data_IF_197057390573
#
_entry.id   IF_197057390573
#
_cell.length_a   1.000
_cell.length_b   1.000
_cell.length_c   1.000
_cell.angle_alpha   90.00
_cell.angle_beta   90.00
_cell.angle_gamma   90.00
#
_symmetry.space_group_name_H-M   'P 1'
#
loop_
_entity.id
_entity.type
_entity.pdbx_description
1 polymer ?
#
# COMPACT_ATOMS: atom_id res chain seq x y z
N UNK A 1 34.90 -14.49 -7.14
CA UNK A 1 33.96 -13.82 -6.93
C UNK A 1 34.59 -12.93 -5.42
N UNK A 2 34.92 -11.49 -5.67
CA UNK A 2 35.09 -10.84 -4.60
C UNK A 2 34.48 -10.71 -3.41
N UNK A 3 34.49 -10.81 -2.51
CA UNK A 3 33.62 -10.89 -1.21
C UNK A 3 32.61 -9.45 -1.14
N UNK A 4 33.49 -8.65 -1.62
CA UNK A 4 33.28 -6.90 -1.14
C UNK A 4 31.22 -7.33 -2.31
N UNK A 5 31.84 -7.94 -3.75
CA UNK A 5 30.17 -7.68 -4.52
C UNK A 5 29.48 -9.25 -3.81
N UNK A 6 29.58 -10.05 -2.71
CA UNK A 6 28.85 -10.97 -2.17
C UNK A 6 28.04 -10.02 -1.17
N UNK A 7 29.19 -9.26 -0.41
CA UNK A 7 28.27 -8.41 0.75
C UNK A 7 27.37 -7.43 0.46
N UNK A 8 27.73 -6.82 -1.15
CA UNK A 8 26.69 -5.57 -1.73
C UNK A 8 25.61 -6.04 -1.97
N UNK A 9 25.48 -7.40 -2.63
CA UNK A 9 24.24 -8.16 -2.91
C UNK A 9 23.51 -8.39 -1.88
N UNK A 10 24.17 -9.18 -0.73
CA UNK A 10 23.54 -9.51 0.55
C UNK A 10 23.02 -8.22 1.00
N UNK A 11 23.58 -7.06 1.19
CA UNK A 11 22.73 -5.58 1.77
C UNK A 11 21.62 -5.22 0.87
N UNK A 12 22.06 -5.19 -0.34
CA UNK A 12 20.22 -5.17 -1.33
C UNK A 12 19.68 -6.10 -1.36
N UNK A 13 20.11 -7.32 -1.21
CA UNK A 13 18.56 -8.17 -0.83
C UNK A 13 17.82 -7.94 0.29
N UNK A 14 18.48 -7.26 1.89
CA UNK A 14 18.41 -7.29 3.14
C UNK A 14 17.52 -6.05 3.00
N UNK A 15 18.12 -5.08 1.96
CA UNK A 15 17.01 -3.42 2.02
C UNK A 15 15.57 -4.16 1.22
N UNK A 16 15.94 -4.92 0.24
CA UNK A 16 14.02 -5.14 -0.26
C UNK A 16 13.38 -5.90 0.57
N UNK A 17 13.90 -6.54 1.26
CA UNK A 17 13.47 -7.83 1.95
C UNK A 17 12.82 -6.58 3.44
N UNK A 18 13.59 -5.44 3.59
CA UNK A 18 13.21 -4.14 4.66
C UNK A 18 12.34 -2.90 4.30
N UNK A 19 11.81 -3.19 2.94
CA UNK A 19 10.69 -2.39 2.30
C UNK A 19 9.59 -3.37 2.51
N UNK A 20 9.38 -4.43 2.24
CA UNK A 20 8.52 -5.63 2.44
C UNK A 20 8.36 -5.78 3.83
N UNK A 21 9.00 -5.58 4.83
CA UNK A 21 8.69 -5.77 6.06
C UNK A 21 8.80 -4.93 7.13
N UNK A 22 8.56 -4.30 6.67
CA UNK A 22 7.89 -2.72 7.55
C UNK A 22 6.29 -2.58 8.22
N UNK A 23 6.12 -4.01 9.15
CA UNK A 23 4.38 -4.28 9.70
C UNK A 23 4.74 -4.35 10.66
N UNK A 24 5.92 -3.88 11.76
CA UNK A 24 6.13 -5.17 12.93
C UNK A 24 5.35 -4.17 14.33
N UNK A 25 4.97 -3.25 14.18
CA UNK A 25 4.35 -2.72 15.53
C UNK A 25 3.11 -2.06 15.59
N UNK A 26 3.30 -0.71 14.97
CA UNK A 26 2.20 0.09 14.94
C UNK A 26 0.49 -0.25 14.24
N UNK A 27 1.29 -0.77 13.03
CA UNK A 27 -0.51 -1.36 12.13
C UNK A 27 -0.66 -2.24 12.95
N UNK A 28 -0.40 -3.32 13.16
CA UNK A 28 -0.49 -4.67 14.20
C UNK A 28 -1.15 -4.02 15.39
N UNK A 29 -0.78 -2.92 16.08
CA UNK A 29 -1.24 -2.32 17.22
C UNK A 29 -2.43 -1.73 16.55
N UNK A 30 -3.07 -0.70 15.76
CA UNK A 30 -4.49 -0.14 15.22
C UNK A 30 -4.90 -1.40 15.02
N UNK A 31 -4.74 -2.05 13.93
CA UNK A 31 -5.42 -3.75 13.87
C UNK A 31 -6.11 -4.02 15.05
N UNK A 32 -5.17 -4.53 15.88
CA UNK A 32 -5.47 -5.32 17.25
C UNK A 32 -6.80 -4.24 17.79
N UNK A 33 -6.61 -3.01 17.74
CA UNK A 33 -7.42 -2.05 18.07
C UNK A 33 -9.19 -1.98 17.75
N UNK A 34 -8.89 -1.51 16.17
CA UNK A 34 -9.73 -2.14 15.41
C UNK A 34 -10.85 -3.10 15.57
N UNK A 35 -10.21 -4.32 15.52
CA UNK A 35 -10.90 -5.65 15.84
C UNK A 35 -11.15 -6.32 16.96
N UNK A 36 -10.57 -5.08 18.37
CA UNK A 36 -11.65 -4.97 19.46
C UNK A 36 -12.60 -4.41 19.30
N UNK A 37 -12.72 -3.40 18.60
CA UNK A 37 -13.77 -2.25 18.60
C UNK A 37 -14.78 -3.05 17.90
N UNK A 38 -14.89 -3.84 16.70
CA UNK A 38 -15.40 -4.25 15.81
C UNK A 38 -15.86 -5.67 16.57
N UNK A 39 -15.31 -6.54 17.69
CA UNK A 39 -16.20 -6.95 18.43
C UNK A 39 -17.06 -6.78 19.46
N UNK A 40 -16.86 -5.25 19.74
CA UNK A 40 -17.69 -4.84 20.33
C UNK A 40 -19.19 -4.16 19.95
N UNK A 41 -19.17 -4.29 18.57
CA UNK A 41 -20.19 -3.78 17.84
C UNK A 41 -20.70 -5.24 17.13
N UNK A 42 -20.20 -6.71 17.23
CA UNK A 42 -20.54 -7.81 16.92
C UNK A 42 -20.45 -8.07 15.96
N UNK A 43 -19.26 -7.66 15.06
CA UNK A 43 -18.93 -7.59 13.59
C UNK A 43 -17.91 -8.43 13.65
N UNK A 44 -17.64 -9.46 12.31
CA UNK A 44 -16.46 -10.11 12.25
C UNK A 44 -15.34 -9.40 12.43
N UNK A 45 -13.90 -9.72 12.54
CA UNK A 45 -12.40 -9.22 12.73
C UNK A 45 -11.98 -9.37 11.17
N UNK A 46 -11.39 -8.13 11.00
CA UNK A 46 -10.70 -7.90 9.95
C UNK A 46 -9.21 -8.33 9.67
N UNK A 47 -9.31 -9.40 9.21
CA UNK A 47 -7.67 -9.98 8.62
C UNK A 47 -6.69 -9.15 7.57
N UNK A 48 -5.89 -9.32 7.79
CA UNK A 48 -4.98 -8.47 6.64
C UNK A 48 -4.65 -8.84 5.37
N UNK A 49 -4.83 -7.71 4.54
CA UNK A 49 -5.01 -8.15 2.94
C UNK A 49 -3.63 -7.20 2.40
N UNK A 50 -2.83 -7.79 1.41
CA UNK A 50 -1.57 -7.05 1.20
C UNK A 50 -1.66 -6.07 0.12
N UNK A 51 -2.81 -6.47 -0.81
CA UNK A 51 -3.38 -5.83 -1.91
C UNK A 51 -3.65 -4.28 -1.67
N UNK A 52 -4.42 -4.47 -0.49
CA UNK A 52 -5.26 -3.22 0.22
C UNK A 52 -4.23 -2.33 0.83
N UNK A 53 -3.23 -2.87 1.40
CA UNK A 53 -1.71 -2.39 2.23
C UNK A 53 -1.09 -1.93 1.10
N UNK A 54 -0.91 -2.71 -0.39
CA UNK A 54 -0.01 -2.03 -1.03
C UNK A 54 -0.44 -0.22 -1.58
N UNK A 55 -2.01 -0.48 -2.01
CA UNK A 55 -2.29 0.93 -1.83
C UNK A 55 -2.78 1.32 -0.64
N UNK A 56 -2.78 1.40 0.39
CA UNK A 56 -2.93 2.10 1.72
C UNK A 56 -1.39 2.85 1.56
N UNK A 57 -0.31 2.11 1.47
CA UNK A 57 1.09 2.84 1.07
C UNK A 57 1.27 3.81 0.25
N UNK A 58 0.63 3.25 -1.36
CA UNK A 58 0.83 4.30 -2.22
C UNK A 58 -0.35 6.03 -1.66
N UNK A 59 -1.19 5.75 -1.26
CA UNK A 59 -1.99 6.79 -0.70
C UNK A 59 -1.34 7.45 0.18
N UNK A 60 -0.45 6.92 1.37
CA UNK A 60 0.32 7.36 2.52
C UNK A 60 1.27 8.18 1.61
N UNK A 61 2.01 7.66 1.10
CA UNK A 61 3.00 8.78 0.54
C UNK A 61 2.67 10.14 -0.06
N UNK A 62 0.91 10.62 -0.39
CA UNK A 62 1.01 11.72 -0.87
C UNK A 62 0.58 12.52 0.30
N UNK A 63 0.78 12.24 1.43
CA UNK A 63 0.49 12.82 2.60
C UNK A 63 2.47 13.19 2.91
N UNK A 64 3.46 12.93 2.17
CA UNK A 64 4.92 13.33 2.71
C UNK A 64 4.97 14.54 2.56
N UNK A 65 5.75 15.23 3.25
CA UNK A 65 6.24 16.45 3.95
C UNK A 65 4.76 17.38 3.94
N UNK A 66 3.19 16.86 4.30
CA UNK A 66 2.33 17.35 4.38
C UNK A 66 2.23 17.48 5.85
N UNK A 67 2.03 18.80 6.89
CA UNK A 67 1.94 18.96 7.78
C UNK A 67 0.85 18.43 8.50
N UNK A 68 0.98 17.57 9.40
CA UNK A 68 -0.43 17.29 10.40
C UNK A 68 -0.28 18.47 11.74
N UNK A 69 -1.44 19.42 11.21
CA UNK A 69 -1.53 20.32 12.45
C UNK A 69 -2.36 20.24 13.17
N UNK A 70 -3.38 19.72 13.12
CA UNK A 70 -4.64 19.16 13.79
C UNK A 70 -5.07 17.68 13.74
N UNK A 71 -5.97 17.66 14.23
CA UNK A 71 -6.24 15.55 14.70
C UNK A 71 -7.34 15.57 13.37
N UNK A 72 -7.16 15.12 12.27
CA UNK A 72 -8.05 15.00 10.79
C UNK A 72 -8.75 13.57 11.05
N UNK A 73 -10.40 12.99 10.99
CA UNK A 73 -10.54 11.80 10.59
C UNK A 73 -11.66 11.71 12.06
N UNK A 74 -11.88 12.35 13.11
CA UNK A 74 -12.71 12.88 14.24
C UNK A 74 -14.06 13.29 13.79
N UNK A 75 -13.56 14.31 12.74
CA UNK A 75 -14.23 15.62 12.30
C UNK A 75 -14.50 15.64 10.90
N UNK A 76 -14.09 14.81 10.10
CA UNK A 76 -14.63 14.79 8.55
C UNK A 76 -16.15 14.72 8.06
N UNK A 77 -16.83 15.96 8.01
CA UNK A 77 -17.74 15.90 7.42
C UNK A 77 -18.36 14.97 6.09
N UNK A 78 -19.17 14.32 6.19
CA UNK A 78 -19.45 13.29 5.09
C UNK A 78 -19.32 14.33 3.80
N UNK A 79 -18.46 13.44 2.55
CA UNK A 79 -18.43 14.16 1.77
C UNK A 79 -17.59 15.24 0.97
N UNK A 80 -16.72 15.39 1.58
CA UNK A 80 -15.20 16.49 2.52
C UNK A 80 -14.27 15.12 2.38
N UNK A 81 -14.27 14.02 2.29
CA UNK A 81 -12.79 12.68 1.72
C UNK A 81 -11.73 13.32 0.67
N UNK A 82 -10.95 13.14 1.51
CA UNK A 82 -9.55 13.09 0.41
C UNK A 82 -9.79 12.75 -0.63
N UNK A 83 -9.87 13.45 -1.75
CA UNK A 83 -9.45 13.06 -2.85
C UNK A 83 -8.24 12.91 -3.46
N UNK A 84 -8.02 12.01 -4.24
CA UNK A 84 -6.72 11.31 -4.49
C UNK A 84 -6.33 11.49 -6.43
N UNK A 85 -6.14 12.60 -6.86
CA UNK A 85 -6.08 12.90 -8.37
C UNK A 85 -5.28 11.43 -8.93
N UNK A 86 -4.12 11.05 -8.32
CA UNK A 86 -3.53 9.97 -9.24
C UNK A 86 -3.96 8.81 -8.79
N UNK A 87 -5.16 8.24 -8.07
CA UNK A 87 -5.95 6.87 -8.16
C UNK A 87 -5.49 6.45 -9.11
N UNK A 88 -5.60 6.33 -10.27
CA UNK A 88 -5.24 5.21 -11.48
C UNK A 88 -3.77 4.71 -11.18
N UNK A 89 -2.82 5.64 -11.05
CA UNK A 89 -1.44 5.59 -10.67
C UNK A 89 -0.96 4.93 -9.72
N UNK A 90 -1.82 4.74 -8.20
CA UNK A 90 -1.27 3.69 -7.33
C UNK A 90 -1.97 2.15 -7.48
N UNK A 91 -3.35 2.19 -8.20
CA UNK A 91 -3.54 0.83 -8.39
C UNK A 91 -2.87 0.10 -9.47
N UNK A 92 -2.37 1.53 -10.50
CA UNK A 92 -0.82 0.12 -11.29
C UNK A 92 -0.06 -0.35 -10.75
N UNK A 93 0.81 0.72 -9.68
CA UNK A 93 1.74 0.87 -8.89
C UNK A 93 1.32 -0.89 -8.24
N UNK A 94 0.39 -1.11 -7.85
CA UNK A 94 -0.04 -2.31 -6.89
C UNK A 94 -0.87 -2.98 -7.80
N UNK A 95 -0.68 -3.28 -8.77
CA UNK A 95 -0.86 -3.69 -10.73
C UNK A 95 -2.72 -4.51 -9.70
N UNK A 96 -3.57 -3.32 -9.61
CA UNK A 96 -4.60 -3.61 -8.45
C UNK A 96 -6.18 -3.48 -10.02
N UNK A 97 -6.61 -4.63 -10.02
CA UNK A 97 -7.63 -3.95 -11.18
C UNK A 97 -8.67 -3.01 -11.00
N UNK A 98 -9.00 -2.30 -11.52
CA UNK A 98 -9.76 -0.79 -11.08
C UNK A 98 -11.37 -1.37 -11.21
N UNK A 99 -11.76 -2.37 -11.81
CA UNK A 99 -13.10 -2.82 -11.32
C UNK A 99 -13.40 -3.46 -10.46
N UNK A 100 -11.93 -3.35 -9.52
CA UNK A 100 -12.30 -4.43 -8.34
C UNK A 100 -12.05 -3.34 -7.14
N UNK A 101 -11.72 -1.95 -7.07
CA UNK A 101 -11.79 -1.26 -5.74
C UNK A 101 -12.92 -0.14 -5.52
N UNK A 102 -13.82 -0.18 -6.70
CA UNK A 102 -15.12 0.46 -6.15
C UNK A 102 -15.80 0.20 -4.95
N UNK A 103 -16.13 -0.86 -4.03
CA UNK A 103 -16.58 -1.43 -2.54
C UNK A 103 -15.57 -1.27 -1.51
N UNK A 104 -14.68 -0.74 -1.79
CA UNK A 104 -13.17 -0.81 -0.82
C UNK A 104 -13.61 0.69 -0.70
N UNK A 105 -12.82 0.53 0.93
CA UNK A 105 -12.73 2.19 1.40
C UNK A 105 -11.79 2.97 2.04
N UNK A 106 -11.54 3.80 1.90
CA UNK A 106 -10.23 4.58 2.06
C UNK A 106 -10.24 5.50 3.21
N UNK A 107 -9.42 5.40 4.12
CA UNK A 107 -10.00 6.03 5.28
C UNK A 107 -8.17 6.60 5.94
N UNK A 108 -8.34 8.28 5.34
CA UNK A 108 -7.27 8.76 5.73
C UNK A 108 -7.42 9.21 7.32
N UNK A 109 -6.50 9.66 8.10
CA UNK A 109 -6.53 10.07 9.06
C UNK A 109 -5.47 10.89 9.73
N UNK A 110 -5.13 12.05 10.27
CA UNK A 110 -3.97 12.83 10.63
C UNK A 110 -4.28 12.57 12.06
N UNK A 111 -2.99 12.77 12.79
CA UNK A 111 -2.35 12.46 14.40
C UNK A 111 -1.25 12.57 14.78
N UNK A 112 -0.66 13.97 15.10
CA UNK A 112 0.38 14.62 15.36
C UNK A 112 0.85 13.36 16.54
N UNK A 113 2.11 12.84 16.31
CA UNK A 113 2.82 11.88 16.79
C UNK A 113 2.33 10.27 17.06
N UNK A 114 1.33 10.40 16.20
CA UNK A 114 0.65 8.94 16.08
C UNK A 114 0.04 8.37 17.55
N UNK A 115 -0.19 9.19 18.28
CA UNK A 115 -0.84 8.93 19.44
C UNK A 115 -1.53 7.64 19.64
N UNK A 116 -1.60 6.39 19.63
CA UNK A 116 -2.29 5.17 19.67
C UNK A 116 -3.81 5.36 19.64
N UNK A 117 -4.35 5.60 21.25
CA UNK A 117 -5.56 5.54 21.55
C UNK A 117 -6.82 7.10 20.55
N UNK A 118 -5.67 8.19 19.97
CA UNK A 118 -6.50 8.83 19.55
C UNK A 118 -6.18 8.46 17.89
N UNK A 119 -5.37 7.95 17.56
CA UNK A 119 -5.07 6.72 16.23
C UNK A 119 -6.79 6.25 16.13
N UNK A 120 -6.64 5.96 17.13
CA UNK A 120 -7.90 4.47 17.51
C UNK A 120 -9.34 5.30 17.27
N UNK A 121 -9.16 6.32 17.70
CA UNK A 121 -10.51 7.44 17.96
C UNK A 121 -10.89 8.31 16.80
N UNK A 122 -10.19 8.43 16.31
CA UNK A 122 -10.23 8.98 14.76
C UNK A 122 -11.01 8.09 13.76
N UNK A 123 -10.79 6.74 13.84
CA UNK A 123 -11.38 5.83 13.28
C UNK A 123 -12.59 5.48 13.87
N UNK A 124 -13.27 5.34 15.42
CA UNK A 124 -14.05 4.90 15.80
C UNK A 124 -15.05 5.35 16.26
N UNK A 125 -14.62 6.93 16.16
CA UNK A 125 -15.57 8.21 16.85
C UNK A 125 -16.18 8.93 15.52
N UNK A 126 -15.89 8.74 14.44
CA UNK A 126 -16.43 9.38 13.05
C UNK A 126 -17.22 9.01 12.01
N UNK A 127 -17.22 9.60 11.49
CA UNK A 127 -17.85 9.03 10.19
C UNK A 127 -17.21 7.40 9.42
N UNK A 128 -16.27 7.37 10.09
CA UNK A 128 -15.49 5.91 9.85
C UNK A 128 -16.09 4.93 10.49
N UNK A 129 -16.75 5.06 11.52
CA UNK A 129 -17.23 4.07 12.34
C UNK A 129 -18.42 3.15 11.27
N UNK A 130 -19.52 4.09 10.37
CA UNK A 130 -20.31 3.43 9.19
C UNK A 130 -19.55 2.23 9.02
N UNK A 131 -18.51 1.82 8.57
CA UNK A 131 -17.73 1.22 7.86
C UNK A 131 -17.10 0.21 8.13
N UNK A 132 -16.31 0.52 9.34
CA UNK A 132 -16.21 -0.42 10.55
C UNK A 132 -17.32 -1.01 11.01
N UNK A 133 -18.36 -0.77 11.51
CA UNK A 133 -19.59 -1.71 11.80
C UNK A 133 -20.20 -2.08 10.56
N UNK A 134 -19.93 -2.01 9.75
CA UNK A 134 -20.35 -2.96 7.94
C UNK A 134 -19.64 -4.02 8.11
N UNK A 135 -20.52 -5.41 8.09
CA UNK A 135 -20.15 -7.14 7.99
C UNK A 135 -19.76 -6.98 6.68
N UNK A 136 -19.96 -6.22 5.51
CA UNK A 136 -19.41 -6.62 4.24
C UNK A 136 -17.35 -6.52 4.00
N UNK A 137 -17.16 -5.49 4.75
CA UNK A 137 -15.34 -5.58 5.18
C UNK A 137 -15.06 -6.80 5.92
N UNK A 138 -13.97 -7.59 5.23
CA UNK A 138 -12.97 -8.29 5.53
C UNK A 138 -11.79 -8.27 5.44
N UNK A 139 -10.89 -7.32 5.10
CA UNK A 139 -9.72 -7.25 4.89
C UNK A 139 -9.36 -5.79 5.08
N UNK A 140 -8.55 -5.37 5.69
CA UNK A 140 -7.41 -3.91 5.63
C UNK A 140 -6.01 -4.16 4.97
N UNK A 141 -5.74 -2.96 4.76
CA UNK A 141 -4.34 -2.38 4.66
C UNK A 141 -4.20 -1.13 5.50
N UNK A 142 -3.05 -0.85 6.17
CA UNK A 142 -2.57 -0.22 7.05
C UNK A 142 -1.16 0.66 6.37
N UNK A 143 -1.13 1.77 6.30
CA UNK A 143 0.09 2.43 6.12
C UNK A 143 0.53 3.46 6.84
N UNK A 144 1.54 4.42 7.28
CA UNK A 144 1.47 5.56 7.59
C UNK A 144 2.66 6.20 6.95
N UNK A 145 2.36 7.50 6.77
CA UNK A 145 3.82 8.50 6.35
C UNK A 145 3.56 9.91 7.57
N UNK A 146 4.56 10.25 8.26
CA UNK A 146 4.58 10.71 8.98
C UNK A 146 3.59 10.71 9.92
N UNK A 147 3.09 11.81 10.43
CA UNK A 147 1.54 12.38 11.44
C UNK A 147 0.44 11.44 10.36
N UNK A 148 0.24 10.77 9.48
CA UNK A 148 -0.98 10.18 8.84
C UNK A 148 -0.86 9.08 8.56
N UNK A 149 -1.96 7.92 8.81
CA UNK A 149 -2.51 6.84 8.51
C UNK A 149 -3.46 6.62 7.83
N UNK A 150 -3.32 5.97 6.30
CA UNK A 150 -4.46 5.54 5.93
C UNK A 150 -4.54 3.52 5.98
N UNK A 151 -6.13 3.69 6.44
CA UNK A 151 -6.66 2.73 6.30
C UNK A 151 -7.42 2.13 5.46
N UNK A 152 -7.01 0.93 4.56
CA UNK A 152 -8.21 0.54 3.38
C UNK A 152 -8.70 -0.87 3.37
N UNK A 153 -10.08 -0.46 3.73
CA UNK A 153 -11.04 -1.75 3.75
C UNK A 153 -11.07 -2.52 2.68
N UNK A 154 -11.24 -3.70 2.78
CA UNK A 154 -11.14 -4.59 1.40
C UNK A 154 -12.62 -5.15 2.01
N UNK A 155 -13.26 -5.86 1.02
CA UNK A 155 -14.25 -7.08 0.83
C UNK A 155 -13.66 -8.52 0.48
N UNK A 156 -14.70 -9.21 0.96
CA UNK A 156 -13.73 -10.89 0.42
C UNK A 156 -14.29 -11.33 -0.64
N UNK A 157 -15.34 -10.42 -1.55
CA UNK A 157 -15.82 -10.44 -2.80
C UNK A 157 -15.76 -9.80 -3.63
N UNK A 158 -16.06 -9.30 -4.74
CA UNK A 158 -17.01 -8.66 -5.71
C UNK A 158 -16.13 -7.17 -5.68
N UNK A 159 -16.38 -6.06 -6.04
CA UNK A 159 -15.44 -5.00 -6.50
C UNK A 159 -14.40 -4.05 -5.38
N UNK A 160 -14.21 -4.68 -4.31
CA UNK A 160 -13.58 -4.23 -3.51
C UNK A 160 -12.94 -5.23 -2.27
N UNK A 161 -12.47 -6.30 -3.20
CA UNK A 161 -11.41 -7.51 -2.75
C UNK A 161 -9.97 -7.30 -3.32
N UNK A 162 -9.83 -6.16 -4.30
CA UNK A 162 -8.52 -5.27 -4.52
C UNK A 162 -7.91 -6.60 -4.87
N UNK A 163 -8.20 -7.54 -5.94
CA UNK A 163 -7.49 -8.83 -6.67
C UNK A 163 -6.73 -7.94 -7.88
N UNK A 164 -5.54 -8.48 -7.83
CA UNK A 164 -4.44 -8.31 -9.29
C UNK A 164 -5.52 -8.14 -10.87
N UNK A 165 -4.75 -7.26 -11.43
CA UNK A 165 -4.93 -7.12 -12.80
C UNK A 165 -4.84 -8.23 -13.60
N UNK A 166 -5.53 -9.31 -14.32
CA UNK A 166 -5.08 -10.36 -15.59
C UNK A 166 -3.93 -9.69 -16.47
N UNK A 167 -3.09 -10.63 -16.25
CA UNK A 167 -1.84 -10.85 -17.21
C UNK A 167 -2.25 -9.84 -18.58
N UNK A 168 -1.75 -8.65 -19.46
CA UNK A 168 -1.99 -8.07 -20.80
C UNK A 168 -3.21 -7.59 -20.54
N UNK A 169 -4.14 -7.40 -19.30
CA UNK A 169 -5.28 -6.14 -19.52
C UNK A 169 -4.72 -5.04 -19.58
N UNK A 170 -4.87 -4.03 -20.29
CA UNK A 170 -4.67 -2.45 -20.81
C UNK A 170 -6.19 -1.81 -19.76
N UNK A 171 -6.16 -1.71 -18.79
CA UNK A 171 -6.89 -1.02 -17.87
C UNK A 171 -6.54 0.14 -16.87
N UNK A 172 -5.41 0.95 -17.46
CA UNK A 172 -4.77 1.75 -17.46
C UNK A 172 -5.84 3.14 -18.43
N UNK A 173 -6.46 3.42 -18.49
CA UNK A 173 -7.48 4.43 -19.22
C UNK A 173 -6.25 5.04 -19.99
N UNK A 174 -6.19 5.50 -20.89
CA UNK A 174 -5.25 6.09 -22.00
C UNK A 174 -4.95 7.42 -21.49
N UNK A 175 -4.55 8.12 -20.50
CA UNK A 175 -4.19 9.42 -20.58
C UNK A 175 -2.94 9.69 -21.70
N UNK A 176 -3.96 10.32 -22.66
CA UNK A 176 -2.87 10.80 -24.00
C UNK A 176 -2.69 12.13 -23.15
N UNK A 177 -0.84 12.45 -23.21
CA UNK A 177 -0.84 13.44 -22.77
C UNK A 177 -0.74 14.50 -23.94
N UNK A 178 -1.77 15.61 -23.71
CA UNK A 178 -1.58 16.38 -24.38
C UNK A 178 -1.16 17.56 -24.46
N UNK A 179 0.62 17.42 -25.45
CA UNK A 179 1.40 18.80 -25.67
C UNK A 179 2.08 19.19 -24.86
N UNK A 180 3.52 18.69 -24.88
CA UNK A 180 4.58 19.31 -24.34
C UNK A 180 5.76 19.47 -25.04
N UNK A 181 6.10 20.54 -26.11
CA UNK A 181 7.17 20.15 -27.24
C UNK A 181 7.98 21.05 -25.79
N UNK A 182 9.46 20.54 -25.62
CA UNK A 182 10.60 21.49 -25.18
C UNK A 182 10.87 21.25 -23.49
N UNK A 183 11.79 20.88 -23.07
CA UNK A 183 13.04 21.41 -22.47
C UNK A 183 13.73 20.02 -22.25
N UNK A 184 15.11 20.11 -22.43
CA UNK A 184 16.36 18.87 -22.89
C UNK A 184 16.81 20.07 -21.15
N UNK A 185 17.44 18.40 -20.39
CA UNK A 185 18.62 18.26 -19.68
C UNK A 185 18.27 19.04 -18.16
N UNK A 186 18.66 17.95 -17.65
CA UNK A 186 19.07 17.66 -15.76
C UNK A 186 18.62 16.26 -15.82
N UNK A 187 20.04 15.20 -16.01
CA UNK A 187 20.84 15.13 -14.99
C UNK A 187 20.09 14.13 -14.00
N UNK A 188 20.51 12.74 -14.37
CA UNK A 188 20.61 11.26 -13.70
C UNK A 188 20.28 11.08 -12.61
N UNK A 189 19.42 11.00 -12.14
CA UNK A 189 19.07 10.55 -10.67
C UNK A 189 18.01 9.16 -11.03
N UNK A 190 17.94 8.02 -11.73
CA UNK A 190 17.03 7.04 -11.33
C UNK A 190 17.85 6.00 -10.65
N UNK A 191 16.56 5.96 -9.60
CA UNK A 191 17.04 4.28 -8.69
C UNK A 191 17.55 2.92 -9.71
N UNK A 192 18.39 1.99 -9.41
CA UNK A 192 19.01 1.26 -10.38
C UNK A 192 18.03 0.32 -10.09
N UNK A 193 16.97 0.09 -10.77
CA UNK A 193 15.90 -1.14 -10.07
C UNK A 193 15.55 -1.52 -11.71
N UNK A 194 16.38 -1.29 -13.14
CA UNK A 194 15.54 -1.64 -13.83
C UNK A 194 16.41 -1.79 -14.66
N UNK A 195 17.82 -2.72 -14.57
CA UNK A 195 18.78 -3.08 -15.29
C UNK A 195 19.03 -4.36 -15.61
N UNK A 196 19.10 -5.35 -14.60
CA UNK A 196 19.24 -6.41 -14.59
C UNK A 196 18.46 -7.51 -14.69
N UNK A 197 17.42 -7.69 -15.69
CA UNK A 197 16.88 -8.73 -16.40
C UNK A 197 17.33 -9.03 -17.71
N UNK A 198 18.60 -8.17 -18.24
CA UNK A 198 18.86 -8.44 -19.65
C UNK A 198 20.07 -8.54 -19.82
N UNK A 199 20.53 -9.73 -20.11
CA UNK A 199 21.61 -10.23 -20.69
C UNK A 199 22.27 -11.47 -19.56
N UNK A 200 21.81 -12.80 -20.02
CA UNK A 200 23.07 -13.95 -19.79
C UNK A 200 21.87 -15.33 -19.23
N UNK A 201 21.33 -16.09 -20.24
CA UNK A 201 21.59 -17.72 -20.51
C UNK A 201 22.57 -17.48 -21.52
N UNK A 202 23.46 -18.72 -21.76
CA UNK A 202 23.10 -20.06 -21.07
C UNK A 202 24.81 -20.62 -20.17
N UNK A 203 24.26 -21.88 -19.63
CA UNK A 203 25.56 -22.85 -19.65
C UNK A 203 24.86 -24.05 -18.63
N UNK A 204 24.64 -25.20 -19.46
CA UNK A 204 24.22 -26.41 -19.02
C UNK A 204 25.43 -26.71 -17.90
N UNK A 205 24.90 -27.83 -16.65
CA UNK A 205 26.09 -28.64 -15.95
C UNK A 205 25.23 -30.07 -16.08
N UNK A 206 25.69 -30.64 -16.82
CA UNK A 206 25.57 -32.28 -16.59
C UNK A 206 26.12 -32.74 -15.28
N UNK A 207 25.29 -33.91 -14.74
CA UNK A 207 26.17 -34.37 -13.42
C UNK A 207 26.07 -35.69 -13.62
N UNK A 208 26.91 -36.46 -14.15
CA UNK A 208 26.98 -38.03 -14.12
C UNK A 208 27.13 -38.64 -12.93
N UNK A 209 26.19 -39.08 -12.18
CA UNK A 209 26.23 -39.89 -11.20
C UNK A 209 26.81 -41.23 -11.30
N UNK A 210 28.02 -41.16 -10.63
CA UNK A 210 27.97 -42.83 -10.52
C UNK A 210 29.58 -42.78 -9.28
N UNK A 211 28.88 -43.98 -8.31
CA UNK A 211 29.81 -43.90 -7.50
C UNK A 211 29.57 -43.92 -5.78
N UNK A 212 28.98 -44.43 -5.23
CA UNK A 212 28.65 -45.78 -4.36
C UNK A 212 27.64 -46.05 -3.79
#
# INVERSE_FOLDING_TARGET
MDSRISLVCFLVLASSLLHCARSDGSDSQLLKGINSYRASLKVPALSENKNAACLAEQLAQQFKDQPCTNTTGANTVPGTEQQFPDYPKYLDHCHLNASVTGDGQVMPACVPGLVPDVVLTNYTKSQYNQYLNDTKFSGVGIANEGDWVVVVLSTSSGSGDYSPAPPGSNWAPSVHPFNQLILLLVGSWLPVCIQLVIIGEPMQLNNDLHAL
#
